data_IF_931617608697
#
_entry.id   IF_931617608697
#
_cell.length_a   1.000
_cell.length_b   1.000
_cell.length_c   1.000
_cell.angle_alpha   90.00
_cell.angle_beta   90.00
_cell.angle_gamma   90.00
#
_symmetry.space_group_name_H-M   'P 1'
#
loop_
_entity.id
_entity.type
_entity.pdbx_description
1 polymer ?
#
# COMPACT_ATOMS: atom_id res chain seq x y z
N UNK A 1 -37.23 51.68 17.24
CA UNK A 1 -37.96 52.71 15.98
C UNK A 1 -37.06 53.76 15.58
N UNK A 2 -37.54 54.26 14.35
CA UNK A 2 -36.69 55.12 13.42
C UNK A 2 -35.44 55.72 14.31
N UNK A 3 -34.45 55.85 12.99
CA UNK A 3 -33.73 56.11 11.65
C UNK A 3 -33.64 57.84 11.53
N UNK A 4 -32.41 58.13 10.84
CA UNK A 4 -31.91 58.93 10.61
C UNK A 4 -30.33 59.18 10.39
N UNK A 5 -29.93 59.12 9.39
CA UNK A 5 -29.20 59.73 8.15
C UNK A 5 -28.53 60.91 8.01
N UNK A 6 -27.52 61.44 7.59
CA UNK A 6 -25.85 61.17 6.91
C UNK A 6 -24.77 62.08 6.58
N UNK A 7 -23.98 62.12 5.90
CA UNK A 7 -23.50 63.09 5.39
C UNK A 7 -21.66 62.69 5.08
N UNK A 8 -21.01 62.26 4.03
CA UNK A 8 -20.28 62.35 3.14
C UNK A 8 -19.21 63.59 3.37
N UNK A 9 -17.79 63.16 2.99
CA UNK A 9 -17.42 63.50 1.62
C UNK A 9 -15.92 63.74 1.81
N UNK A 10 -15.37 63.05 1.03
CA UNK A 10 -13.53 63.03 0.47
C UNK A 10 -12.90 62.00 -0.03
N UNK A 11 -13.02 61.52 -1.66
CA UNK A 11 -12.90 60.31 -2.04
C UNK A 11 -11.52 61.11 -2.50
N UNK A 12 -10.20 60.73 -2.73
CA UNK A 12 -9.07 60.82 -3.74
C UNK A 12 -8.62 59.73 -4.11
N UNK A 13 -9.28 59.80 -5.40
CA UNK A 13 -8.85 58.05 -6.32
C UNK A 13 -7.26 58.80 -6.64
N UNK A 14 -6.71 57.80 -6.44
CA UNK A 14 -5.17 57.88 -7.46
C UNK A 14 -5.07 56.26 -7.74
N UNK A 15 -5.33 55.77 -8.90
CA UNK A 15 -5.13 54.56 -10.19
C UNK A 15 -3.57 54.10 -10.04
N UNK A 16 -3.69 52.91 -9.91
CA UNK A 16 -3.11 51.54 -10.25
C UNK A 16 -1.28 51.25 -10.64
N UNK A 17 -0.44 50.22 -9.74
CA UNK A 17 0.19 49.45 -10.78
C UNK A 17 0.38 48.21 -9.89
N UNK A 18 -0.14 47.02 -11.04
CA UNK A 18 -0.12 45.94 -10.18
C UNK A 18 1.03 45.39 -10.12
N UNK A 19 2.36 45.32 -9.12
CA UNK A 19 3.35 44.57 -9.21
C UNK A 19 2.51 43.15 -9.15
N UNK A 20 2.92 42.27 -9.81
CA UNK A 20 2.78 40.74 -10.07
C UNK A 20 4.01 40.21 -9.24
N UNK A 21 3.97 40.18 -8.04
CA UNK A 21 4.49 39.43 -7.27
C UNK A 21 4.71 37.93 -6.52
N UNK A 22 4.45 37.08 -8.00
CA UNK A 22 4.52 35.43 -7.73
C UNK A 22 5.06 35.20 -6.59
N UNK A 23 4.37 34.27 -5.75
CA UNK A 23 5.52 33.45 -5.02
C UNK A 23 6.19 32.47 -5.82
N UNK A 24 6.98 32.71 -5.91
CA UNK A 24 7.71 31.67 -6.06
C UNK A 24 7.70 30.50 -5.87
N UNK A 25 6.49 29.68 -5.82
CA UNK A 25 6.34 28.44 -5.10
C UNK A 25 7.82 27.73 -4.93
N UNK A 26 8.32 27.94 -4.16
CA UNK A 26 9.30 26.74 -3.71
C UNK A 26 8.63 25.18 -4.16
N UNK A 27 9.21 24.11 -5.10
CA UNK A 27 9.64 22.78 -5.34
C UNK A 27 9.23 22.43 -3.85
N UNK A 28 7.98 22.25 -3.67
CA UNK A 28 7.76 21.51 -2.13
C UNK A 28 8.33 20.34 -2.88
N UNK A 29 9.47 19.57 -2.15
CA UNK A 29 10.02 18.42 -2.21
C UNK A 29 8.96 18.00 -0.98
N UNK A 30 8.14 17.16 -2.15
CA UNK A 30 6.69 16.47 -1.15
C UNK A 30 7.53 15.02 -0.72
N UNK A 31 7.80 15.31 0.37
CA UNK A 31 7.99 14.22 1.82
C UNK A 31 6.91 13.08 1.31
N UNK A 32 7.74 12.16 1.07
CA UNK A 32 6.78 10.56 0.68
C UNK A 32 6.60 10.58 2.58
N UNK A 33 5.43 10.37 2.85
CA UNK A 33 4.35 9.89 3.48
C UNK A 33 4.77 8.36 4.27
N UNK A 34 5.28 7.41 2.93
CA UNK A 34 6.11 5.91 3.90
C UNK A 34 7.21 6.01 3.25
N UNK A 35 7.84 6.78 3.34
CA UNK A 35 9.48 7.17 3.12
C UNK A 35 10.19 6.15 3.80
N UNK A 36 9.75 5.21 5.19
CA UNK A 36 9.91 4.36 6.25
C UNK A 36 9.80 3.03 5.38
N UNK A 37 9.28 2.92 4.60
CA UNK A 37 8.94 1.41 3.73
C UNK A 37 9.41 1.03 3.04
N UNK A 38 10.81 2.55 2.03
CA UNK A 38 11.79 2.26 1.40
C UNK A 38 12.84 1.52 1.39
N UNK A 39 12.70 0.46 2.33
CA UNK A 39 13.68 -0.80 2.72
C UNK A 39 13.51 -2.23 2.70
N UNK A 40 14.16 -3.08 2.36
CA UNK A 40 14.46 -4.24 2.36
C UNK A 40 14.78 -4.65 0.71
N UNK A 41 14.36 -5.78 0.61
CA UNK A 41 14.28 -6.35 -0.96
C UNK A 41 12.95 -6.16 -1.67
N UNK A 42 11.52 -5.70 -1.14
CA UNK A 42 11.18 -5.01 -2.04
C UNK A 42 10.82 -3.05 -1.40
N UNK A 43 12.01 -2.30 -1.79
CA UNK A 43 11.27 -0.93 -1.46
C UNK A 43 9.97 -0.36 -2.15
N UNK A 44 9.72 -0.27 -1.03
CA UNK A 44 8.54 0.56 -0.88
C UNK A 44 8.11 2.28 -0.86
N UNK A 45 8.28 2.74 -2.20
CA UNK A 45 8.02 4.38 -2.54
C UNK A 45 6.32 4.82 -2.13
N UNK A 46 5.79 4.20 -3.30
CA UNK A 46 4.19 4.60 -3.29
C UNK A 46 3.42 3.10 -3.22
N UNK A 47 2.51 3.20 -2.71
CA UNK A 47 1.53 1.78 -2.41
C UNK A 47 1.05 1.83 -3.83
N UNK A 48 0.21 2.29 -4.70
CA UNK A 48 -0.47 2.82 -5.80
C UNK A 48 0.18 2.67 -6.97
N UNK A 49 1.23 3.41 -7.14
CA UNK A 49 1.80 3.67 -8.52
C UNK A 49 2.74 2.54 -9.31
N UNK A 50 2.39 1.70 -10.40
CA UNK A 50 3.27 0.55 -10.92
C UNK A 50 3.80 1.00 -11.84
N UNK A 51 5.33 1.35 -12.20
CA UNK A 51 6.11 1.94 -13.39
C UNK A 51 5.78 0.98 -14.23
N UNK A 52 5.21 1.64 -15.56
CA UNK A 52 5.00 1.20 -17.04
C UNK A 52 5.88 -0.02 -17.41
N UNK A 53 7.06 0.40 -17.31
CA UNK A 53 8.28 -1.11 -17.83
C UNK A 53 7.96 -1.97 -16.33
N UNK A 54 7.58 -2.39 -15.43
CA UNK A 54 6.99 -3.72 -15.10
C UNK A 54 5.64 -3.65 -14.21
N UNK A 55 4.85 -3.43 -15.56
CA UNK A 55 3.73 -3.52 -15.55
C UNK A 55 3.07 -4.72 -16.52
N UNK A 56 3.61 -6.06 -16.07
CA UNK A 56 3.87 -7.23 -16.86
C UNK A 56 3.43 -8.52 -15.67
N UNK A 57 3.16 -9.07 -16.33
CA UNK A 57 2.81 -10.77 -15.47
C UNK A 57 4.19 -11.35 -14.76
N UNK A 58 5.58 -11.42 -15.60
CA UNK A 58 6.69 -11.37 -15.00
C UNK A 58 7.06 -10.50 -13.92
N UNK A 59 6.90 -9.45 -14.16
CA UNK A 59 7.39 -8.25 -13.10
C UNK A 59 6.61 -8.39 -11.93
N UNK A 60 5.61 -8.49 -11.99
CA UNK A 60 4.63 -8.24 -11.05
C UNK A 60 4.49 -9.62 -10.26
N UNK A 61 4.86 -10.57 -10.87
CA UNK A 61 4.97 -12.00 -10.20
C UNK A 61 6.42 -11.99 -9.05
N UNK A 62 6.86 -11.23 -9.51
CA UNK A 62 8.65 -11.31 -8.82
C UNK A 62 8.64 -10.22 -7.59
N UNK A 63 7.85 -8.71 -7.82
CA UNK A 63 7.43 -7.78 -6.99
C UNK A 63 6.36 -8.76 -5.86
N UNK A 64 5.27 -9.57 -6.39
CA UNK A 64 4.71 -10.34 -5.18
C UNK A 64 5.30 -11.18 -4.53
N UNK A 65 5.90 -12.35 -5.38
CA UNK A 65 7.18 -12.95 -4.10
C UNK A 65 8.04 -12.51 -3.15
N UNK A 66 8.57 -11.47 -3.61
CA UNK A 66 9.60 -10.61 -2.90
C UNK A 66 9.07 -9.66 -1.55
N UNK A 67 7.56 -9.22 -1.84
CA UNK A 67 6.50 -9.06 -0.70
C UNK A 67 6.54 -9.81 0.09
N UNK A 68 5.70 -11.19 -0.55
CA UNK A 68 5.38 -12.42 0.42
C UNK A 68 6.45 -12.37 1.38
N UNK A 69 7.75 -12.83 0.44
CA UNK A 69 8.84 -13.35 1.41
C UNK A 69 9.26 -12.82 2.67
N UNK A 70 9.22 -11.13 2.35
CA UNK A 70 9.14 -10.22 3.56
C UNK A 70 8.33 -10.09 4.64
N UNK A 71 7.31 -10.20 4.38
CA UNK A 71 6.33 -9.83 4.88
C UNK A 71 6.23 -11.75 6.23
N UNK A 72 6.75 -12.86 5.76
CA UNK A 72 6.92 -14.06 6.15
C UNK A 72 8.22 -13.94 7.01
N UNK A 73 9.67 -13.36 6.75
CA UNK A 73 10.55 -13.29 7.41
C UNK A 73 10.05 -12.41 8.62
N UNK A 74 9.22 -11.10 8.50
CA UNK A 74 8.86 -10.67 9.67
C UNK A 74 7.85 -11.20 10.32
N UNK A 75 7.44 -12.22 9.71
CA UNK A 75 6.71 -12.91 10.82
C UNK A 75 6.99 -14.50 11.26
N UNK A 76 8.50 -14.77 10.80
CA UNK A 76 9.29 -16.08 11.00
C UNK A 76 8.67 -17.10 10.89
N UNK A 77 8.56 -16.62 9.26
CA UNK A 77 7.80 -18.39 8.36
C UNK A 77 8.54 -18.15 7.43
N UNK A 78 9.44 -17.56 6.81
CA UNK A 78 9.93 -17.26 5.27
C UNK A 78 10.34 -18.40 4.78
N UNK A 79 10.47 -19.47 5.49
CA UNK A 79 10.66 -20.73 4.53
C UNK A 79 9.82 -21.86 4.18
N UNK A 80 8.49 -20.98 4.56
CA UNK A 80 7.38 -21.49 3.90
C UNK A 80 6.77 -20.96 2.48
N UNK A 81 7.48 -19.37 2.18
CA UNK A 81 6.74 -19.28 1.29
C UNK A 81 8.08 -19.49 -0.13
N UNK A 82 7.45 -20.32 -1.35
CA UNK A 82 8.46 -20.69 -2.47
C UNK A 82 7.56 -19.88 -3.65
N UNK A 83 8.45 -19.48 -4.47
CA UNK A 83 8.27 -18.82 -5.48
C UNK A 83 7.90 -20.08 -6.88
N UNK A 84 5.96 -18.59 -7.23
CA UNK A 84 5.46 -20.00 -8.44
C UNK A 84 5.51 -19.05 -9.90
N UNK A 85 6.16 -19.82 -10.67
CA UNK A 85 5.73 -19.00 -12.03
C UNK A 85 5.29 -19.04 -13.28
N UNK A 86 4.26 -19.44 -12.47
CA UNK A 86 2.85 -20.33 -13.59
C UNK A 86 2.30 -18.85 -13.58
N UNK A 87 1.73 -19.17 -15.17
CA UNK A 87 1.15 -17.82 -15.88
C UNK A 87 -0.07 -17.51 -14.77
N UNK A 88 -0.78 -17.90 -14.32
CA UNK A 88 -2.16 -17.76 -13.48
C UNK A 88 -1.95 -17.52 -11.82
N UNK A 89 0.23 -17.83 -11.52
CA UNK A 89 -0.25 -17.55 -10.42
C UNK A 89 0.03 -16.26 -9.72
N UNK A 90 0.25 -16.13 -8.11
CA UNK A 90 0.16 -14.79 -7.64
C UNK A 90 1.41 -14.77 -7.65
N UNK A 91 2.32 -15.19 -8.12
CA UNK A 91 4.22 -15.24 -7.99
C UNK A 91 4.94 -16.10 -6.73
N UNK A 92 3.74 -16.26 -5.90
CA UNK A 92 4.30 -17.09 -4.91
C UNK A 92 3.46 -18.14 -4.31
N UNK A 93 3.39 -19.23 -3.50
CA UNK A 93 2.93 -20.30 -2.67
C UNK A 93 3.16 -20.53 -1.25
N UNK A 94 2.57 -21.13 -0.47
CA UNK A 94 2.80 -21.22 0.19
C UNK A 94 3.10 -22.94 1.08
N UNK A 95 4.12 -23.41 1.14
CA UNK A 95 3.90 -25.32 1.91
C UNK A 95 3.14 -25.31 2.77
N UNK A 96 2.41 -26.38 2.70
CA UNK A 96 1.26 -26.96 3.53
C UNK A 96 2.31 -27.71 4.95
N UNK A 97 2.39 -26.80 5.45
CA UNK A 97 3.04 -27.77 7.00
C UNK A 97 2.25 -27.48 8.18
N UNK A 98 1.76 -28.60 8.54
CA UNK A 98 0.68 -28.96 9.48
C UNK A 98 1.23 -28.11 10.90
N UNK A 99 2.36 -27.99 11.17
CA UNK A 99 2.95 -27.36 12.39
C UNK A 99 2.31 -25.44 12.09
N UNK A 100 2.40 -25.39 11.00
CA UNK A 100 1.82 -23.58 10.75
C UNK A 100 1.01 -23.60 10.36
N UNK A 101 0.39 -24.49 10.20
CA UNK A 101 -1.42 -24.32 9.54
C UNK A 101 -2.08 -23.70 10.32
N UNK A 102 -2.25 -23.63 11.99
CA UNK A 102 -2.93 -22.38 12.52
C UNK A 102 -2.03 -20.94 12.74
N UNK A 103 -0.81 -20.53 12.11
CA UNK A 103 -0.28 -19.63 11.92
C UNK A 103 -0.88 -18.62 11.53
N UNK A 104 -1.12 -17.48 12.25
CA UNK A 104 -1.81 -15.88 11.35
C UNK A 104 -1.31 -15.43 10.24
N UNK A 105 0.11 -15.42 9.97
CA UNK A 105 0.37 -15.09 9.42
C UNK A 105 0.79 -16.13 7.88
N UNK A 106 0.61 -17.31 8.18
CA UNK A 106 0.92 -18.07 6.85
C UNK A 106 -0.66 -17.62 6.50
N UNK A 107 -1.93 -17.80 7.02
CA UNK A 107 -3.14 -17.78 7.07
C UNK A 107 -3.85 -16.50 5.70
N UNK A 108 -2.76 -15.02 6.87
CA UNK A 108 -2.67 -14.26 6.14
C UNK A 108 -2.56 -14.17 4.70
N UNK A 109 -0.86 -14.34 4.55
CA UNK A 109 -0.25 -15.09 3.03
C UNK A 109 -0.90 -15.80 2.00
N UNK A 110 -1.25 -16.53 2.93
CA UNK A 110 -2.32 -17.88 1.80
C UNK A 110 -3.13 -17.14 1.76
N UNK A 111 -3.94 -16.27 1.96
CA UNK A 111 -4.93 -15.30 1.28
C UNK A 111 -5.13 -15.03 -0.02
N UNK A 112 -4.00 -15.27 -0.78
CA UNK A 112 -3.10 -14.70 -2.15
C UNK A 112 -2.15 -15.52 -2.36
N UNK A 113 -2.34 -16.90 -2.11
CA UNK A 113 -1.54 -17.86 -2.80
C UNK A 113 -2.86 -18.80 -3.73
N UNK A 114 -2.35 -19.51 -4.26
CA UNK A 114 -3.10 -20.83 -5.30
C UNK A 114 -3.89 -21.49 -4.37
N UNK A 115 -3.39 -21.86 -2.74
CA UNK A 115 -4.32 -22.49 -1.55
C UNK A 115 -4.70 -21.76 -0.77
N UNK A 116 -5.59 -20.80 -0.91
CA UNK A 116 -6.44 -19.70 -0.41
C UNK A 116 -7.29 -20.60 0.72
N UNK A 117 -6.52 -20.14 2.17
CA UNK A 117 -7.19 -20.82 3.12
C UNK A 117 -7.87 -19.48 4.05
N UNK A 118 -8.94 -19.85 4.44
CA UNK A 118 -9.73 -18.87 6.00
C UNK A 118 -9.16 -18.57 6.63
N UNK A 119 -8.44 -17.03 6.87
CA UNK A 119 -8.40 -16.23 7.86
C UNK A 119 -9.17 -15.43 9.17
N UNK A 120 -9.51 -15.88 10.32
CA UNK A 120 -10.52 -15.60 11.18
C UNK A 120 -10.57 -13.77 10.90
N UNK A 121 -11.54 -13.16 10.43
CA UNK A 121 -11.37 -11.44 11.03
C UNK A 121 -10.55 -10.94 12.39
N UNK A 122 -10.92 -11.69 13.43
CA UNK A 122 -10.39 -11.04 14.22
C UNK A 122 -8.71 -12.03 14.67
N UNK A 123 -8.37 -12.21 14.05
CA UNK A 123 -6.94 -12.63 13.75
C UNK A 123 -6.12 -11.32 13.03
N UNK A 124 -6.98 -11.11 11.70
CA UNK A 124 -6.48 -10.19 10.40
C UNK A 124 -6.26 -8.83 11.75
N UNK A 125 -7.44 -8.55 12.54
CA UNK A 125 -7.25 -7.18 13.66
C UNK A 125 -6.25 -7.20 13.94
N UNK A 126 -5.36 -8.51 14.86
CA UNK A 126 -4.83 -8.20 15.45
C UNK A 126 -3.64 -8.31 14.61
N UNK A 127 -3.40 -8.82 14.12
CA UNK A 127 -1.95 -8.83 12.77
C UNK A 127 -1.82 -7.60 12.28
N UNK A 128 -3.05 -6.80 11.89
CA UNK A 128 -2.77 -5.27 11.40
C UNK A 128 -3.16 -4.14 12.48
N UNK A 129 -4.11 -4.26 13.27
CA UNK A 129 -4.44 -3.10 14.18
C UNK A 129 -3.71 -3.03 15.63
N UNK A 130 -3.97 -4.15 16.03
CA UNK A 130 -3.57 -4.95 17.93
C UNK A 130 -4.61 -4.30 18.62
N UNK A 131 -4.56 -4.82 19.73
CA UNK A 131 -5.33 -4.41 20.77
C UNK A 131 -5.39 -3.31 21.84
N UNK A 132 -6.44 -2.65 22.16
CA UNK A 132 -5.90 -1.59 22.95
C UNK A 132 -5.05 -1.91 24.29
N UNK A 133 -5.01 -3.09 25.12
CA UNK A 133 -4.34 -3.55 26.14
C UNK A 133 -3.14 -3.97 26.18
N UNK A 134 -2.13 -3.51 27.40
CA UNK A 134 -1.08 -3.54 27.14
C UNK A 134 -0.42 -5.19 26.83
N UNK A 135 0.55 -4.59 25.61
CA UNK A 135 0.90 -5.82 25.08
C UNK A 135 0.17 -6.74 23.96
N UNK A 136 -0.74 -5.37 23.37
CA UNK A 136 -1.98 -5.70 22.31
C UNK A 136 -1.13 -5.10 21.14
N UNK A 137 0.29 -4.90 20.89
CA UNK A 137 0.75 -4.19 19.77
C UNK A 137 0.15 -4.74 18.31
N UNK A 138 0.24 -4.52 17.68
CA UNK A 138 0.05 -5.37 16.02
C UNK A 138 1.07 -6.22 15.80
N UNK A 139 0.87 -7.31 15.59
CA UNK A 139 2.35 -8.56 15.01
C UNK A 139 2.84 -7.58 13.81
N UNK A 140 2.28 -7.24 12.65
CA UNK A 140 2.72 -6.63 11.91
C UNK A 140 2.78 -5.00 12.26
N UNK A 141 4.42 -4.49 11.67
CA UNK A 141 4.90 -3.08 12.43
C UNK A 141 4.47 -2.17 10.98
N UNK A 142 4.52 -0.83 11.07
CA UNK A 142 4.22 -0.51 9.94
C UNK A 142 4.67 -0.91 8.98
N UNK A 143 6.18 -0.97 8.61
CA UNK A 143 6.87 -1.29 7.24
C UNK A 143 6.31 -3.02 6.36
N UNK A 144 6.08 -3.47 7.10
CA UNK A 144 5.04 -4.56 7.38
C UNK A 144 3.93 -4.32 6.87
N UNK A 145 2.92 -3.35 7.52
CA UNK A 145 1.66 -3.17 6.62
C UNK A 145 1.61 -2.36 5.24
N UNK A 146 2.82 -1.55 5.37
CA UNK A 146 2.79 -1.01 4.10
C UNK A 146 2.98 -2.00 3.02
N UNK A 147 3.63 -3.36 3.15
CA UNK A 147 4.05 -3.64 2.44
C UNK A 147 3.20 -4.80 1.84
N UNK A 148 2.45 -4.89 3.20
CA UNK A 148 0.83 -5.67 2.83
C UNK A 148 0.21 -5.52 2.01
N UNK A 149 -0.32 -3.84 2.04
CA UNK A 149 -0.79 -2.95 1.27
C UNK A 149 -0.39 -3.05 -0.43
N UNK A 150 0.59 -2.50 -0.29
CA UNK A 150 1.67 -2.57 -1.78
C UNK A 150 1.52 -4.20 -2.00
N UNK A 151 1.21 -5.26 -1.99
CA UNK A 151 1.60 -6.18 -2.14
C UNK A 151 -0.07 -6.82 -2.69
N UNK A 152 -1.25 -6.89 -2.08
CA UNK A 152 -2.41 -6.25 -2.10
C UNK A 152 -3.07 -5.48 -3.79
N UNK A 153 -1.97 -4.63 -3.64
CA UNK A 153 -2.22 -3.58 -5.17
C UNK A 153 -1.28 -4.18 -6.54
N UNK A 154 -0.46 -4.92 -6.34
CA UNK A 154 0.17 -5.57 -6.73
C UNK A 154 -0.58 -7.07 -7.56
N UNK A 155 -0.86 -7.33 -6.77
CA UNK A 155 -1.80 -8.41 -6.95
C UNK A 155 -2.98 -8.49 -7.65
N UNK A 156 -3.73 -7.23 -7.21
CA UNK A 156 -5.01 -6.83 -8.22
C UNK A 156 -4.72 -6.62 -9.53
N UNK A 157 -3.41 -6.16 -9.68
CA UNK A 157 -2.78 -5.66 -11.40
C UNK A 157 -2.73 -6.19 -12.03
N UNK A 158 -1.97 -7.91 -11.01
CA UNK A 158 -1.84 -9.11 -11.66
C UNK A 158 -2.71 -10.05 -11.95
N UNK A 159 -4.30 -10.00 -11.32
CA UNK A 159 -5.03 -10.89 -11.48
C UNK A 159 -5.59 -9.78 -12.97
N UNK A 160 -5.91 -8.40 -13.22
CA UNK A 160 -6.19 -8.17 -14.15
C UNK A 160 -5.75 -8.28 -15.80
N UNK A 161 -4.29 -8.63 -15.40
CA UNK A 161 -3.70 -8.43 -16.96
C UNK A 161 -4.15 -10.12 -16.93
N UNK A 162 -3.94 -10.90 -16.04
CA UNK A 162 -4.46 -12.52 -16.22
C UNK A 162 -5.67 -12.87 -16.27
N UNK A 163 -6.23 -12.26 -16.54
CA UNK A 163 -7.88 -12.43 -16.96
C UNK A 163 -8.00 -11.39 -18.52
N UNK A 164 -7.04 -10.81 -18.95
CA UNK A 164 -6.83 -10.24 -20.52
C UNK A 164 -6.34 -11.13 -21.02
N UNK A 165 -5.23 -12.04 -20.47
CA UNK A 165 -4.59 -12.97 -21.26
C UNK A 165 -5.45 -14.28 -21.22
N UNK A 166 -5.81 -14.80 -19.94
CA UNK A 166 -6.69 -16.24 -20.14
C UNK A 166 -7.67 -15.89 -21.06
N UNK A 167 -8.65 -14.84 -20.65
CA UNK A 167 -9.54 -14.65 -22.00
C UNK A 167 -9.84 -14.82 -24.03
N UNK A 168 -8.67 -14.98 -24.11
CA UNK A 168 -8.56 -15.46 -25.38
C UNK A 168 -8.57 -17.17 -25.94
N UNK A 169 -9.21 -17.73 -25.11
CA UNK A 169 -9.12 -19.31 -25.41
C UNK A 169 -10.70 -19.80 -25.95
#
# INVERSE_FOLDING_TARGET
MFGGEPVLSGEAFAEASPGVSEPSGAFQTSVSSIAFAAAGLEPVADIWHIPSLQDDIEHLQDMAFRLAFELAEALEIGELVIEDKSPLSSGFRIIDEPMYSAHSGRQLLSLFSSDSTALAASAFSMLVVGAPEVGGEPLLDDIAVVKYFRLIRILRRLHELQRLTGGGE
#
